data_IF_397687630452
#
_entry.id   IF_397687630452
#
_cell.length_a   1.000
_cell.length_b   1.000
_cell.length_c   1.000
_cell.angle_alpha   90.00
_cell.angle_beta   90.00
_cell.angle_gamma   90.00
#
_symmetry.space_group_name_H-M   'P 1'
#
loop_
_entity.id
_entity.type
_entity.pdbx_description
1 polymer ?
#
# COMPACT_ATOMS: atom_id res chain seq x y z
N UNK A 1 5.58 26.32 -21.15
CA UNK A 1 6.79 27.03 -19.90
C UNK A 1 6.07 26.39 -18.43
N UNK A 2 7.07 25.51 -17.83
CA UNK A 2 5.91 24.97 -16.85
C UNK A 2 6.83 25.81 -15.65
N UNK A 3 5.78 26.43 -15.10
CA UNK A 3 5.37 27.21 -13.90
C UNK A 3 6.31 26.72 -12.86
N UNK A 4 7.18 27.56 -12.67
CA UNK A 4 8.63 27.31 -11.25
C UNK A 4 7.77 26.33 -9.75
N UNK A 5 6.55 26.60 -9.40
CA UNK A 5 5.51 26.06 -8.36
C UNK A 5 5.16 24.27 -8.76
N UNK A 6 4.94 23.90 -10.39
CA UNK A 6 4.79 22.84 -10.63
C UNK A 6 5.71 21.75 -10.40
N UNK A 7 7.33 22.28 -10.94
CA UNK A 7 8.25 21.09 -10.64
C UNK A 7 8.12 20.84 -9.18
N UNK A 8 8.71 21.83 -8.00
CA UNK A 8 8.68 21.58 -6.41
C UNK A 8 7.47 20.79 -6.35
N UNK A 9 6.36 20.86 -6.90
CA UNK A 9 5.04 20.12 -6.38
C UNK A 9 5.46 18.64 -6.62
N UNK A 10 5.94 18.43 -7.80
CA UNK A 10 6.57 16.99 -8.17
C UNK A 10 7.91 16.44 -7.88
N UNK A 11 8.85 17.08 -7.14
CA UNK A 11 9.89 16.56 -6.53
C UNK A 11 9.48 16.99 -5.19
N UNK A 12 9.02 17.43 -4.20
CA UNK A 12 8.92 17.22 -3.16
C UNK A 12 8.01 15.82 -2.87
N UNK A 13 6.94 15.47 -3.07
CA UNK A 13 6.61 14.35 -2.48
C UNK A 13 8.04 13.06 -2.66
N UNK A 14 8.76 13.05 -3.61
CA UNK A 14 9.88 12.07 -4.40
C UNK A 14 10.51 11.97 -3.14
N UNK A 15 11.04 13.13 -2.88
CA UNK A 15 11.68 13.89 -1.46
C UNK A 15 11.69 13.29 -0.36
N UNK A 16 10.58 13.51 -0.12
CA UNK A 16 9.54 13.03 1.26
C UNK A 16 9.51 11.83 1.52
N UNK A 17 9.13 10.99 0.23
CA UNK A 17 9.41 9.69 -0.05
C UNK A 17 11.03 8.78 0.88
N UNK A 18 11.84 9.38 -0.14
CA UNK A 18 12.88 8.38 -0.13
C UNK A 18 13.60 9.00 0.60
N UNK A 19 13.68 10.25 1.01
CA UNK A 19 14.52 10.43 2.37
C UNK A 19 13.90 10.88 3.92
N UNK A 20 12.75 10.82 3.53
CA UNK A 20 11.81 10.58 4.87
C UNK A 20 10.99 9.14 5.07
N UNK A 21 10.23 8.93 4.46
CA UNK A 21 9.73 7.76 4.81
C UNK A 21 9.87 6.62 4.63
N UNK A 22 11.21 6.52 3.48
CA UNK A 22 11.74 5.30 3.08
C UNK A 22 12.58 4.74 4.49
N UNK A 23 13.74 5.71 4.49
CA UNK A 23 14.81 5.81 5.90
C UNK A 23 13.80 5.32 7.14
N UNK A 24 12.58 5.88 7.48
CA UNK A 24 11.85 5.81 8.44
C UNK A 24 11.01 4.43 8.66
N UNK A 25 11.14 3.58 7.65
CA UNK A 25 10.18 2.58 7.84
C UNK A 25 10.64 1.34 8.96
N UNK A 26 12.07 0.98 8.41
CA UNK A 26 12.68 0.25 9.17
C UNK A 26 12.86 0.06 10.32
N UNK A 27 13.11 1.53 11.38
CA UNK A 27 13.25 1.50 12.23
C UNK A 27 11.52 1.42 13.06
N UNK A 28 10.61 2.12 12.01
CA UNK A 28 9.45 2.26 12.44
C UNK A 28 8.79 1.03 13.22
N UNK A 29 8.46 -0.12 12.09
CA UNK A 29 8.02 -1.16 12.08
C UNK A 29 8.66 -2.50 13.24
N UNK A 30 10.26 -2.29 12.92
CA UNK A 30 11.25 -2.88 14.10
C UNK A 30 10.26 -2.53 15.55
N UNK A 31 10.29 -0.77 15.76
CA UNK A 31 9.55 -0.60 17.24
C UNK A 31 8.21 -0.66 17.68
N UNK A 32 7.20 -1.14 16.18
CA UNK A 32 6.34 -1.81 16.15
C UNK A 32 6.09 -3.18 16.62
N UNK A 33 6.76 -3.86 16.20
CA UNK A 33 6.70 -5.19 16.40
C UNK A 33 7.26 -5.87 17.94
N UNK A 34 8.01 -4.97 18.51
CA UNK A 34 8.16 -4.74 20.29
C UNK A 34 6.94 -4.20 20.90
N UNK A 35 5.75 -3.66 20.43
CA UNK A 35 5.08 -3.18 21.06
C UNK A 35 3.55 -4.02 21.35
N UNK A 36 3.22 -4.29 22.26
CA UNK A 36 1.57 -5.07 22.67
C UNK A 36 0.68 -4.36 22.05
N UNK A 37 -0.16 -5.70 21.19
CA UNK A 37 -1.19 -5.32 20.42
C UNK A 37 -1.98 -6.23 20.79
N UNK A 38 -2.90 -5.83 19.95
CA UNK A 38 -4.64 -6.66 20.44
C UNK A 38 -4.82 -7.69 19.10
N UNK A 39 -5.37 -8.70 19.61
CA UNK A 39 -6.21 -9.40 19.44
C UNK A 39 -7.56 -9.22 18.66
N UNK A 40 -7.71 -8.96 17.13
CA UNK A 40 -9.19 -9.14 16.80
C UNK A 40 -10.00 -10.12 16.70
N UNK A 41 -11.27 -10.13 16.89
CA UNK A 41 -11.85 -11.37 16.18
C UNK A 41 -12.15 -11.14 15.33
N UNK A 42 -11.60 -12.02 14.32
CA UNK A 42 -12.27 -12.58 12.67
C UNK A 42 -12.63 -13.52 12.03
N UNK A 43 -13.90 -13.67 12.65
CA UNK A 43 -14.90 -14.83 12.18
C UNK A 43 -14.80 -15.19 10.68
N UNK A 44 -14.34 -14.30 9.61
CA UNK A 44 -14.28 -14.75 8.42
C UNK A 44 -12.69 -14.98 8.41
N UNK A 45 -12.14 -14.81 8.85
CA UNK A 45 -10.37 -15.35 8.49
C UNK A 45 -10.37 -16.96 9.11
N UNK A 46 -11.24 -16.68 10.82
CA UNK A 46 -11.23 -18.08 11.30
C UNK A 46 -11.44 -19.36 10.55
N UNK A 47 -12.62 -18.75 9.84
CA UNK A 47 -13.21 -20.02 8.40
C UNK A 47 -12.27 -20.00 7.07
N UNK A 48 -11.96 -19.42 7.17
CA UNK A 48 -10.81 -19.21 5.86
C UNK A 48 -9.42 -20.33 6.09
N UNK A 49 -9.33 -21.56 5.33
CA UNK A 49 -8.21 -22.58 5.36
C UNK A 49 -7.20 -21.65 4.93
N UNK A 50 -5.87 -21.71 5.60
CA UNK A 50 -4.35 -21.11 5.37
C UNK A 50 -3.79 -21.81 4.29
N UNK A 51 -3.26 -21.15 3.32
CA UNK A 51 -2.60 -21.40 2.13
C UNK A 51 -1.51 -20.57 1.98
N UNK A 52 -0.27 -21.41 1.65
CA UNK A 52 0.91 -20.44 1.32
C UNK A 52 0.55 -20.37 -0.72
N UNK A 53 0.08 -18.92 -0.89
CA UNK A 53 -0.17 -18.28 -2.03
C UNK A 53 0.79 -16.82 -1.98
N UNK A 54 2.04 -16.62 -1.42
CA UNK A 54 2.74 -15.39 -1.61
C UNK A 54 3.17 -15.25 -3.29
N UNK A 55 3.28 -16.39 -3.43
CA UNK A 55 4.01 -15.75 -5.29
C UNK A 55 3.39 -15.19 -5.92
N UNK A 56 2.02 -15.70 -6.30
CA UNK A 56 0.69 -14.81 -6.74
C UNK A 56 0.61 -13.79 -6.17
N UNK A 57 0.47 -13.47 -4.69
CA UNK A 57 0.48 -11.86 -3.93
C UNK A 57 1.58 -11.10 -5.10
N UNK A 58 2.74 -11.70 -4.51
CA UNK A 58 3.93 -10.96 -5.33
C UNK A 58 3.60 -10.40 -7.08
N UNK A 59 3.69 -11.63 -7.97
CA UNK A 59 3.13 -11.49 -9.21
C UNK A 59 1.96 -10.01 -9.51
N UNK A 60 1.49 -10.50 -8.82
CA UNK A 60 -0.34 -9.97 -9.03
C UNK A 60 0.53 -8.49 -8.77
N UNK A 61 0.72 -8.37 -7.30
CA UNK A 61 1.21 -6.83 -6.87
C UNK A 61 1.96 -6.10 -7.83
N UNK A 62 3.20 -6.79 -8.09
CA UNK A 62 4.10 -5.94 -8.79
C UNK A 62 3.95 -5.60 -10.05
N UNK A 63 3.49 -6.75 -10.98
CA UNK A 63 2.55 -6.52 -12.05
C UNK A 63 2.02 -5.93 -12.29
N UNK A 64 0.79 -5.37 -11.38
CA UNK A 64 0.14 -4.33 -11.69
C UNK A 64 0.78 -3.12 -11.44
N UNK A 65 1.22 -2.75 -10.59
CA UNK A 65 2.53 -1.64 -9.91
C UNK A 65 3.55 -1.24 -11.14
N UNK A 66 3.96 -2.18 -11.58
CA UNK A 66 4.74 -1.97 -13.38
C UNK A 66 3.79 -1.29 -14.28
N UNK A 67 2.82 -1.88 -14.64
CA UNK A 67 2.11 -1.92 -15.71
C UNK A 67 0.96 -0.61 -15.43
N UNK A 68 0.92 -0.06 -14.68
CA UNK A 68 -0.03 0.97 -14.14
C UNK A 68 1.09 1.99 -13.93
N UNK A 69 2.46 1.99 -13.37
CA UNK A 69 3.30 3.17 -13.61
C UNK A 69 3.48 3.62 -14.54
N UNK A 70 3.98 2.25 -15.77
CA UNK A 70 4.40 2.67 -17.19
C UNK A 70 3.10 3.46 -17.79
N UNK A 71 1.82 3.07 -17.45
CA UNK A 71 0.59 3.85 -18.04
C UNK A 71 1.12 5.37 -17.82
N UNK A 72 1.12 5.37 -16.34
CA UNK A 72 1.18 6.60 -15.78
C UNK A 72 2.21 7.94 -16.56
N UNK A 73 3.45 7.10 -16.66
CA UNK A 73 4.64 7.78 -17.05
C UNK A 73 4.56 8.76 -18.37
N UNK A 74 3.47 8.40 -19.06
CA UNK A 74 2.90 9.76 -20.46
C UNK A 74 1.97 10.53 -19.79
N UNK A 75 1.67 10.39 -19.01
CA UNK A 75 0.44 11.30 -17.92
C UNK A 75 1.27 11.91 -16.97
N UNK A 76 1.67 13.17 -17.27
CA UNK A 76 2.49 13.64 -16.14
C UNK A 76 1.57 14.51 -14.73
N UNK A 77 0.37 14.65 -15.55
CA UNK A 77 -0.38 15.41 -14.47
C UNK A 77 -1.08 14.04 -13.21
N UNK A 78 -1.47 13.06 -13.70
CA UNK A 78 -2.21 11.65 -13.12
C UNK A 78 -0.57 11.54 -12.20
N UNK A 79 -0.07 11.12 -12.79
CA UNK A 79 1.71 10.81 -12.17
C UNK A 79 1.60 11.80 -10.69
N UNK A 80 1.85 13.12 -11.07
CA UNK A 80 1.67 13.55 -9.57
C UNK A 80 0.80 13.39 -8.55
N UNK A 81 -0.36 13.69 -8.98
CA UNK A 81 -0.99 13.35 -7.89
C UNK A 81 -0.92 11.65 -7.38
N UNK A 82 -0.38 10.34 -8.30
CA UNK A 82 -0.49 9.38 -8.06
C UNK A 82 0.88 9.59 -6.94
N UNK A 83 1.56 10.11 -6.59
CA UNK A 83 3.08 9.73 -6.25
C UNK A 83 2.65 11.23 -5.00
N UNK A 84 1.56 11.98 -4.97
CA UNK A 84 1.53 12.67 -3.61
C UNK A 84 0.34 11.43 -2.65
N UNK A 85 -0.56 10.73 -3.55
CA UNK A 85 -1.68 10.28 -2.63
C UNK A 85 -0.70 8.95 -2.24
N UNK A 86 0.52 8.54 -2.79
CA UNK A 86 1.26 7.47 -2.25
C UNK A 86 1.70 7.80 -1.20
N UNK A 87 2.14 8.81 -1.18
CA UNK A 87 2.72 9.42 0.35
C UNK A 87 1.89 9.54 1.35
N UNK A 88 0.72 10.19 1.03
CA UNK A 88 -0.45 10.40 1.81
C UNK A 88 -0.87 8.53 2.44
N UNK A 89 -0.69 7.57 1.25
CA UNK A 89 -0.93 6.42 1.76
C UNK A 89 -0.22 6.16 2.99
N UNK A 90 0.97 6.38 2.66
CA UNK A 90 2.04 5.78 3.49
C UNK A 90 2.13 6.33 4.71
N UNK A 91 1.79 7.68 4.86
CA UNK A 91 1.49 8.23 6.39
C UNK A 91 0.30 8.00 6.91
N UNK A 92 -0.65 7.67 6.32
CA UNK A 92 -1.62 7.05 6.55
C UNK A 92 -2.45 5.63 7.41
N UNK A 93 -0.69 5.27 6.55
CA UNK A 93 -0.71 3.49 7.20
C UNK A 93 0.33 3.53 8.47
N UNK A 94 1.23 4.65 8.63
CA UNK A 94 1.79 4.48 9.12
C UNK A 94 1.45 4.65 10.75
N UNK A 95 0.91 5.97 10.65
CA UNK A 95 -0.14 6.51 11.66
C UNK A 95 -1.29 5.75 12.11
N UNK A 96 -1.94 4.84 11.05
CA UNK A 96 -2.87 3.54 11.57
C UNK A 96 -2.10 2.46 12.28
N UNK A 97 -1.19 1.79 11.62
CA UNK A 97 -0.20 1.22 12.69
C UNK A 97 0.24 2.02 14.17
N UNK A 98 0.61 2.55 13.62
CA UNK A 98 0.93 3.07 15.32
C UNK A 98 -0.53 3.64 16.41
N UNK A 99 -1.62 4.07 15.72
CA UNK A 99 -2.83 4.14 16.51
C UNK A 99 -3.40 2.75 17.11
N UNK A 100 -3.24 1.57 16.02
CA UNK A 100 -4.22 0.78 16.59
C UNK A 100 -3.09 -0.81 16.19
N UNK A 101 -2.12 -0.80 17.78
CA UNK A 101 -1.26 -1.72 17.93
C UNK A 101 -1.69 -3.00 17.66
N UNK A 102 -1.96 -3.76 16.83
CA UNK A 102 -2.62 -5.42 16.64
C UNK A 102 -1.38 -6.66 16.51
N UNK A 103 -2.19 -7.96 17.00
CA UNK A 103 -1.09 -8.70 17.09
C UNK A 103 -1.55 -9.46 15.46
N UNK A 104 -0.37 -10.38 15.52
CA UNK A 104 -0.81 -11.14 13.82
C UNK A 104 -2.00 -12.27 14.15
N UNK A 105 -2.61 -12.31 12.70
CA UNK A 105 -3.90 -13.34 12.93
C UNK A 105 -3.19 -14.76 13.48
N UNK A 106 -4.06 -15.54 14.54
CA UNK A 106 -3.31 -16.68 14.81
C UNK A 106 -3.03 -17.57 13.32
N UNK A 107 -2.24 -18.62 13.29
CA UNK A 107 -1.88 -19.29 12.01
C UNK A 107 -1.26 -18.28 10.98
N UNK A 108 -1.03 -17.24 11.06
CA UNK A 108 -0.26 -16.62 10.23
C UNK A 108 1.14 -17.03 9.61
N UNK A 109 1.59 -17.43 8.34
CA UNK A 109 2.19 -17.63 7.17
C UNK A 109 3.42 -16.89 7.00
N UNK A 110 4.30 -17.23 7.12
CA UNK A 110 5.60 -16.58 6.53
C UNK A 110 5.31 -15.53 4.92
N UNK A 111 5.34 -14.64 4.91
CA UNK A 111 4.97 -13.77 3.71
C UNK A 111 6.57 -12.92 3.67
N UNK A 112 7.42 -13.47 3.33
CA UNK A 112 8.85 -13.26 2.64
C UNK A 112 8.42 -12.52 1.24
N UNK A 113 8.71 -10.79 1.30
CA UNK A 113 8.70 -10.16 0.56
C UNK A 113 9.96 -9.81 0.32
N UNK A 114 10.47 -10.57 -1.36
CA UNK A 114 11.33 -10.68 -1.84
C UNK A 114 12.31 -9.04 -1.73
N UNK A 115 11.68 -8.28 -1.85
CA UNK A 115 12.10 -7.32 -2.47
C UNK A 115 12.31 -6.28 -1.08
N UNK A 116 11.52 -6.21 -0.25
CA UNK A 116 11.59 -5.57 1.37
C UNK A 116 13.01 -6.44 1.84
N UNK A 117 13.13 -7.76 1.41
CA UNK A 117 14.21 -8.73 2.38
C UNK A 117 15.71 -8.10 1.68
N UNK A 118 15.70 -7.86 0.21
CA UNK A 118 17.00 -7.54 -0.51
C UNK A 118 17.29 -6.43 -0.13
N UNK A 119 16.27 -5.24 -0.43
CA UNK A 119 16.53 -3.71 0.07
C UNK A 119 16.60 -3.15 1.30
N UNK A 120 16.12 -3.80 1.88
CA UNK A 120 15.78 -3.35 3.72
C UNK A 120 16.65 -4.04 4.92
N UNK A 121 16.47 -5.86 4.48
CA UNK A 121 17.15 -6.85 5.35
C UNK A 121 18.44 -7.89 5.17
N UNK A 122 19.06 -7.23 4.85
CA UNK A 122 20.73 -7.78 4.87
C UNK A 122 21.35 -8.04 6.26
N UNK A 123 20.18 -7.75 7.30
CA UNK A 123 20.61 -8.14 8.87
C UNK A 123 20.07 -8.85 9.67
N UNK A 124 18.49 -8.71 9.79
CA UNK A 124 17.33 -9.10 10.97
C UNK A 124 16.97 -10.25 10.50
N UNK A 125 16.91 -11.43 10.68
CA UNK A 125 16.11 -12.82 10.18
C UNK A 125 14.60 -12.69 11.26
N UNK A 126 13.86 -11.15 11.47
CA UNK A 126 12.81 -11.30 12.49
C UNK A 126 11.66 -11.40 11.27
N UNK A 127 10.41 -11.61 10.38
CA UNK A 127 10.00 -11.09 9.47
C UNK A 127 8.99 -10.10 10.47
N UNK A 128 8.50 -9.13 9.35
CA UNK A 128 7.68 -8.01 9.85
C UNK A 128 5.68 -8.96 9.81
N UNK A 129 5.38 -8.86 10.93
CA UNK A 129 3.97 -9.33 10.95
C UNK A 129 2.98 -8.16 11.80
N UNK A 130 3.30 -7.08 12.23
CA UNK A 130 2.39 -6.44 13.02
C UNK A 130 1.96 -5.11 12.67
N UNK A 131 2.31 -5.27 10.92
CA UNK A 131 2.41 -4.44 9.81
C UNK A 131 0.69 -4.19 9.63
N UNK A 132 0.26 -4.21 10.80
CA UNK A 132 -1.55 -4.42 10.50
C UNK A 132 -2.31 -3.36 10.65
N UNK A 133 -3.58 -3.23 9.61
CA UNK A 133 -4.43 -2.21 9.74
C UNK A 133 -3.95 -0.55 8.95
N UNK A 134 -3.83 -0.69 7.62
CA UNK A 134 -4.39 -1.49 6.63
C UNK A 134 -3.81 -2.22 5.44
N UNK A 135 -4.72 -2.94 5.14
CA UNK A 135 -3.32 -3.71 3.88
C UNK A 135 -2.65 -2.96 2.95
N UNK A 136 -1.11 -2.94 2.94
CA UNK A 136 -0.42 -1.93 1.91
C UNK A 136 -0.95 -2.25 0.96
N UNK A 137 -0.84 -3.90 0.52
CA UNK A 137 -0.90 -4.44 -0.63
C UNK A 137 -1.92 -4.24 -1.39
N UNK A 138 -2.98 -4.35 -0.98
CA UNK A 138 -4.36 -3.86 -1.81
C UNK A 138 -4.74 -2.62 -2.21
N UNK A 139 -4.46 -1.92 -0.81
CA UNK A 139 -4.21 -0.43 -0.89
C UNK A 139 -3.52 0.55 -1.86
N UNK A 140 -2.16 -0.08 -2.39
CA UNK A 140 -1.41 0.53 -3.53
C UNK A 140 -2.33 0.15 -4.45
N UNK A 141 -2.20 -1.05 -4.85
CA UNK A 141 -3.32 -1.71 -6.26
C UNK A 141 -4.66 -0.70 -6.38
N UNK A 142 -5.50 -0.30 -5.45
CA UNK A 142 -6.53 0.56 -5.24
C UNK A 142 -5.88 2.06 -5.76
N UNK A 143 -5.19 2.36 -5.17
CA UNK A 143 -4.38 3.48 -5.35
C UNK A 143 -4.40 3.89 -6.48
N UNK A 144 -3.46 2.90 -7.24
CA UNK A 144 -3.25 2.72 -8.77
C UNK A 144 -4.48 2.50 -9.85
N UNK A 145 -5.49 2.20 -9.28
CA UNK A 145 -6.73 2.08 -10.18
C UNK A 145 -7.35 3.13 -10.07
N UNK A 146 -7.42 4.27 -8.96
CA UNK A 146 -8.08 5.39 -8.51
C UNK A 146 -7.07 6.50 -9.52
N UNK A 147 -5.09 6.18 -9.42
CA UNK A 147 -4.90 6.95 -10.52
C UNK A 147 -5.19 6.86 -12.00
N UNK A 148 -5.22 5.47 -12.47
CA UNK A 148 -5.27 5.72 -13.86
C UNK A 148 -6.92 6.39 -14.51
N UNK A 149 -7.24 6.04 -15.55
CA UNK A 149 -8.21 6.51 -16.78
C UNK A 149 -8.93 5.38 -17.44
N UNK A 150 -9.59 5.88 -18.00
CA UNK A 150 -10.48 4.42 -18.68
C UNK A 150 -10.66 3.38 -18.15
N UNK A 151 -12.28 3.18 -18.53
CA UNK A 151 -12.80 2.03 -17.53
C UNK A 151 -12.33 0.35 -17.44
N UNK A 152 -11.56 0.18 -19.08
CA UNK A 152 -10.66 -1.15 -18.92
C UNK A 152 -9.72 -1.00 -17.77
N UNK A 153 -8.83 -0.39 -17.80
CA UNK A 153 -7.57 -0.10 -16.83
C UNK A 153 -8.06 0.04 -15.77
N UNK A 154 -8.82 0.79 -15.08
CA UNK A 154 -9.48 1.08 -13.89
C UNK A 154 -9.94 -0.34 -13.02
N UNK A 155 -11.06 -1.12 -14.25
CA UNK A 155 -11.56 -2.61 -13.53
C UNK A 155 -10.71 -3.35 -13.66
N UNK A 156 -9.73 -3.62 -14.51
CA UNK A 156 -8.54 -4.36 -14.08
C UNK A 156 -7.83 -4.27 -13.03
N UNK A 157 -7.34 -3.32 -13.01
CA UNK A 157 -6.48 -3.01 -11.35
C UNK A 157 -7.20 -3.21 -10.08
N UNK A 158 -8.75 -2.72 -9.93
CA UNK A 158 -9.96 -3.05 -9.62
C UNK A 158 -9.95 -4.51 -9.06
N UNK A 159 -10.00 -5.23 -10.25
CA UNK A 159 -9.84 -6.60 -9.88
C UNK A 159 -9.18 -7.64 -9.33
N UNK A 160 -7.47 -7.06 -10.07
CA UNK A 160 -6.46 -7.02 -9.32
C UNK A 160 -6.11 -6.67 -7.65
N UNK A 161 -6.70 -5.98 -7.25
CA UNK A 161 -6.88 -5.31 -5.57
C UNK A 161 -7.62 -6.42 -5.38
N UNK A 162 -9.06 -6.47 -5.69
CA UNK A 162 -10.02 -7.61 -5.07
C UNK A 162 -9.25 -9.30 -5.16
N UNK A 163 -8.90 -9.71 -5.75
CA UNK A 163 -8.22 -10.82 -6.00
C UNK A 163 -6.63 -10.45 -5.08
N UNK A 164 -5.82 -10.02 -5.20
CA UNK A 164 -5.06 -9.87 -3.99
C UNK A 164 -5.33 -9.63 -2.33
N UNK A 165 -6.77 -8.93 -2.48
CA UNK A 165 -7.14 -8.47 -1.09
C UNK A 165 -7.80 -10.04 -0.90
N UNK A 166 -8.26 -10.94 -1.30
CA UNK A 166 -8.81 -12.02 -1.34
C UNK A 166 -7.17 -13.57 -1.04
N UNK A 167 -6.45 -13.21 -1.45
CA UNK A 167 -5.24 -14.22 -1.44
C UNK A 167 -4.47 -13.80 0.03
N UNK A 168 -4.43 -11.96 0.45
CA UNK A 168 -3.60 -11.76 1.61
C UNK A 168 -4.60 -12.39 2.72
N UNK A 169 -5.69 -12.59 2.51
CA UNK A 169 -6.89 -13.57 3.63
C UNK A 169 -6.42 -14.99 3.68
N UNK A 170 -6.36 -15.26 2.34
CA UNK A 170 -5.57 -17.05 2.72
C UNK A 170 -4.69 -17.05 3.43
N UNK A 171 -3.59 -16.35 2.96
CA UNK A 171 -2.35 -15.59 3.45
C UNK A 171 -1.96 -15.98 4.75
N UNK A 172 -3.16 -15.55 5.49
CA UNK A 172 -3.79 -15.05 6.63
C UNK A 172 -2.75 -14.27 7.21
N UNK A 173 -2.26 -13.27 6.06
CA UNK A 173 -0.95 -12.10 6.87
C UNK A 173 -2.28 -10.53 7.75
N UNK A 174 -3.45 -10.73 6.89
CA UNK A 174 -4.08 -9.61 7.28
C UNK A 174 -5.26 -10.22 7.72
N UNK A 175 -6.34 -9.18 8.63
CA UNK A 175 -7.17 -9.37 9.20
C UNK A 175 -8.19 -8.84 8.08
N UNK A 176 -9.45 -9.09 7.97
CA UNK A 176 -10.49 -8.66 6.93
C UNK A 176 -10.78 -7.35 6.97
N UNK A 177 -10.38 -6.26 8.28
CA UNK A 177 -10.70 -5.27 8.60
C UNK A 177 -9.57 -4.43 7.87
N UNK A 178 -8.47 -5.27 7.58
CA UNK A 178 -7.20 -4.44 6.74
C UNK A 178 -7.59 -4.28 5.57
N UNK A 179 -8.11 -5.47 4.84
CA UNK A 179 -8.66 -5.60 3.35
C UNK A 179 -9.77 -4.75 3.28
N UNK A 180 -10.64 -4.55 4.09
CA UNK A 180 -11.98 -3.78 3.61
C UNK A 180 -11.62 -2.22 4.11
N UNK A 181 -10.27 -1.72 4.95
CA UNK A 181 -9.55 -0.72 5.31
C UNK A 181 -9.05 -0.31 3.96
N UNK A 182 -8.41 -0.59 3.32
CA UNK A 182 -7.72 -0.33 2.10
C UNK A 182 -8.22 0.40 1.15
N UNK A 183 -9.53 -0.15 0.54
CA UNK A 183 -10.22 0.99 -0.22
C UNK A 183 -10.62 2.34 -0.15
N UNK A 184 -10.87 2.24 1.47
CA UNK A 184 -11.24 3.78 1.75
C UNK A 184 -10.33 4.57 2.05
N UNK A 185 -9.09 4.01 2.79
CA UNK A 185 -7.49 4.70 2.79
C UNK A 185 -6.96 5.09 1.44
N UNK A 186 -6.72 4.39 0.70
CA UNK A 186 -6.58 4.43 -1.21
C UNK A 186 -7.97 5.75 -1.58
N UNK A 187 -8.63 5.60 -0.95
CA UNK A 187 -9.47 7.02 -1.88
C UNK A 187 -9.23 7.80 -0.69
N UNK A 188 -9.27 8.42 0.28
CA UNK A 188 -8.90 9.24 1.47
C UNK A 188 -7.52 10.16 0.45
N UNK A 189 -6.67 9.07 0.93
CA UNK A 189 -5.25 9.01 0.06
C UNK A 189 -5.30 10.13 -1.07
N UNK A 190 -6.08 9.55 -1.67
CA UNK A 190 -5.80 9.70 -3.42
C UNK A 190 -6.83 10.97 -4.12
N UNK A 191 -8.07 11.57 -2.60
CA UNK A 191 -8.49 12.50 -2.47
C UNK A 191 -8.08 13.84 -2.24
N UNK A 192 -7.85 13.47 -0.75
CA UNK A 192 -6.16 14.62 -0.26
C UNK A 192 -4.97 15.18 -1.29
N UNK A 193 -4.82 14.00 -1.59
CA UNK A 193 -3.44 14.56 -3.25
C UNK A 193 -4.17 15.04 -4.20
N UNK A 194 -5.75 15.15 -4.52
CA UNK A 194 -6.71 16.11 -5.69
C UNK A 194 -7.00 17.71 -4.51
N UNK A 195 -6.41 17.45 -3.58
CA UNK A 195 -6.86 18.92 -2.78
C UNK A 195 -5.14 19.83 -3.02
N UNK A 196 -4.09 19.03 -2.47
CA UNK A 196 -2.66 19.69 -3.17
C UNK A 196 -1.87 19.73 -4.19
N UNK A 197 -2.39 19.23 -5.13
CA UNK A 197 -1.54 18.49 -6.26
C UNK A 197 -3.40 19.34 -7.36
N UNK A 198 -2.28 20.62 -7.97
CA UNK A 198 -3.44 21.29 -8.97
C UNK A 198 -3.60 20.70 -10.17
N UNK A 199 -4.81 19.96 -10.23
CA UNK A 199 -5.63 19.20 -10.75
C UNK A 199 -5.92 20.06 -12.27
N UNK A 200 -5.25 20.79 -13.33
CA UNK A 200 -5.74 21.36 -14.42
C UNK A 200 -5.97 20.29 -15.34
N UNK A 201 -7.51 19.75 -15.41
CA UNK A 201 -7.78 18.62 -16.25
C UNK A 201 -9.27 19.25 -17.03
N UNK A 202 -9.43 19.71 -18.11
CA UNK A 202 -10.48 19.89 -18.95
C UNK A 202 -11.47 18.46 -18.46
N UNK A 203 -13.03 19.11 -18.00
CA UNK A 203 -13.74 18.02 -17.86
C UNK A 203 -13.82 16.77 -19.10
#
# INVERSE_FOLDING_TARGET
MAQPGFRNLLVLPLVLIFAGVAPAAAPFYHFIQHRAGHHLADPVLAHLPAHDVASPIFFLMYGSCIAAVAWLLGRPQLLGRGVWAYLLLQLLRMSTIWLLPLEAPAGILPFPDPFTEHVFHASTAVPITKDLFFSGHTATVVLLALAVRGRWWRALLAAIAATIGGLVLVQHVHYVYDVLGAPIFAWLAYWLAGRIWPTTAPA
#
